data_IF_790980018513
#
_entry.id   IF_790980018513
#
_cell.length_a   1.000
_cell.length_b   1.000
_cell.length_c   1.000
_cell.angle_alpha   90.00
_cell.angle_beta   90.00
_cell.angle_gamma   90.00
#
_symmetry.space_group_name_H-M   'P 1'
#
loop_
_entity.id
_entity.type
_entity.pdbx_description
1 polymer ?
#
# COMPACT_ATOMS: atom_id res chain seq x y z
N UNK A 1 30.30 8.30 10.09
CA UNK A 1 29.75 7.03 9.72
C UNK A 1 27.86 7.34 10.85
N UNK A 2 27.17 7.58 10.19
CA UNK A 2 26.21 7.35 10.17
C UNK A 2 25.33 6.00 10.60
N UNK A 3 25.17 5.45 12.03
CA UNK A 3 24.57 3.93 11.94
C UNK A 3 23.27 4.33 11.03
N UNK A 4 23.26 3.48 10.16
CA UNK A 4 22.25 2.88 9.20
C UNK A 4 21.09 2.35 10.10
N UNK A 5 20.35 3.56 10.69
CA UNK A 5 18.66 3.46 10.84
C UNK A 5 17.96 2.41 9.71
N UNK A 6 17.66 1.51 9.65
CA UNK A 6 17.04 0.47 8.69
C UNK A 6 16.02 1.84 8.02
N UNK A 7 15.22 1.79 7.44
CA UNK A 7 14.55 2.97 6.86
C UNK A 7 13.59 1.92 6.65
N UNK A 8 12.21 2.49 6.88
CA UNK A 8 11.01 1.43 7.09
C UNK A 8 10.64 1.96 5.13
N UNK A 9 9.99 0.56 5.06
CA UNK A 9 9.29 0.93 3.35
C UNK A 9 7.60 1.79 3.59
N UNK A 10 7.86 2.41 2.94
CA UNK A 10 6.30 3.39 2.80
C UNK A 10 5.64 2.94 1.63
N UNK A 11 4.12 2.28 2.10
CA UNK A 11 3.74 2.31 1.19
C UNK A 11 2.24 3.39 1.12
N UNK A 12 2.31 3.72 0.05
CA UNK A 12 1.17 4.90 -0.01
C UNK A 12 0.14 4.73 -1.27
N UNK A 13 -0.80 5.33 -1.29
CA UNK A 13 -1.67 5.71 -1.71
C UNK A 13 -2.51 6.87 -2.25
N UNK A 14 -2.91 7.51 -3.27
CA UNK A 14 -3.55 9.09 -3.72
C UNK A 14 -4.67 9.07 -4.40
N UNK A 15 -5.72 9.35 -3.69
CA UNK A 15 -6.75 9.74 -4.33
C UNK A 15 -7.16 10.91 -5.19
N UNK A 16 -7.35 11.59 -6.69
CA UNK A 16 -7.47 12.45 -6.82
C UNK A 16 -8.59 12.85 -7.69
N UNK A 17 -8.33 14.26 -8.37
CA UNK A 17 -9.96 14.21 -9.26
C UNK A 17 -9.75 13.58 -10.76
N UNK A 18 -10.77 13.69 -11.21
CA UNK A 18 -10.55 12.58 -12.63
C UNK A 18 -9.70 14.00 -13.29
N UNK A 19 -9.03 13.52 -14.43
CA UNK A 19 -7.92 14.45 -14.86
C UNK A 19 -9.10 15.54 -16.57
N UNK A 20 -8.30 16.40 -15.81
CA UNK A 20 -8.94 18.14 -16.50
C UNK A 20 -9.12 17.79 -18.01
N UNK A 21 -9.16 18.07 -18.63
CA UNK A 21 -9.50 18.42 -20.19
C UNK A 21 -7.79 18.70 -20.79
N UNK A 22 -6.99 19.42 -19.67
CA UNK A 22 -5.84 19.28 -20.14
C UNK A 22 -4.63 18.60 -19.88
N UNK A 23 -5.86 17.26 -18.89
CA UNK A 23 -4.85 16.20 -18.40
C UNK A 23 -4.16 15.97 -17.19
N UNK A 24 -4.38 17.23 -16.15
CA UNK A 24 -3.97 17.05 -15.01
C UNK A 24 -4.67 16.63 -14.28
N UNK A 25 -4.08 16.57 -13.18
CA UNK A 25 -4.89 15.50 -11.89
C UNK A 25 -4.29 16.23 -10.51
N UNK A 26 -4.98 16.67 -9.86
CA UNK A 26 -5.26 17.32 -8.35
C UNK A 26 -4.90 16.16 -6.92
N UNK A 27 -4.29 16.33 -6.24
CA UNK A 27 -4.44 15.52 -5.42
C UNK A 27 -5.77 15.94 -4.22
N UNK A 28 -6.43 14.77 -4.12
CA UNK A 28 -8.03 15.13 -3.09
C UNK A 28 -7.48 14.69 -1.54
N UNK A 29 -6.80 13.38 -1.46
CA UNK A 29 -6.52 12.07 0.01
C UNK A 29 -5.14 12.00 -0.77
N UNK A 30 -3.79 11.85 0.68
CA UNK A 30 -3.29 11.06 0.28
C UNK A 30 -3.02 10.14 1.86
N UNK A 31 -2.52 9.08 1.55
CA UNK A 31 -2.87 8.18 2.93
C UNK A 31 -1.25 7.10 2.73
N UNK A 32 -0.51 6.98 3.87
CA UNK A 32 0.56 6.22 3.86
C UNK A 32 0.21 5.24 5.24
N UNK A 33 1.20 4.27 4.99
CA UNK A 33 1.74 3.44 6.33
C UNK A 33 3.53 3.36 6.17
N UNK A 34 3.90 3.80 7.44
CA UNK A 34 5.35 3.20 7.14
C UNK A 34 5.40 1.50 7.85
N UNK A 35 6.23 1.06 7.30
CA UNK A 35 6.31 -0.87 7.28
C UNK A 35 7.59 -1.37 7.51
N UNK A 36 7.83 -1.69 9.21
CA UNK A 36 9.09 -2.53 8.96
C UNK A 36 9.35 -3.58 8.06
N UNK A 37 10.94 -3.43 7.19
CA UNK A 37 10.92 -4.35 6.33
C UNK A 37 11.37 -6.06 6.90
N UNK A 38 11.40 -6.15 8.33
CA UNK A 38 11.76 -7.25 8.95
C UNK A 38 10.47 -7.91 9.68
N UNK A 39 9.88 -7.27 9.57
CA UNK A 39 8.47 -8.07 10.26
C UNK A 39 7.09 -7.98 9.85
N UNK A 40 6.94 -6.87 8.70
CA UNK A 40 6.08 -6.81 7.99
C UNK A 40 4.97 -6.29 8.93
N UNK A 41 5.01 -5.38 9.44
CA UNK A 41 4.11 -4.81 10.13
C UNK A 41 4.24 -3.44 10.10
N UNK A 42 2.90 -2.11 10.39
CA UNK A 42 3.05 -0.95 10.07
C UNK A 42 3.46 -0.74 11.42
N UNK A 43 4.18 0.50 11.74
CA UNK A 43 5.13 1.18 12.78
C UNK A 43 4.70 2.50 12.62
N UNK A 44 3.61 2.67 11.97
CA UNK A 44 3.10 4.19 11.92
C UNK A 44 2.51 4.11 10.37
N UNK A 45 0.99 5.95 10.71
CA UNK A 45 0.51 6.02 9.24
C UNK A 45 0.26 7.45 9.65
N UNK A 46 0.01 7.72 8.28
CA UNK A 46 -0.06 9.40 7.77
C UNK A 46 -1.60 9.51 6.80
N UNK A 47 -2.63 9.97 6.99
CA UNK A 47 -3.18 10.49 5.97
C UNK A 47 -3.88 11.56 6.04
N UNK A 48 -4.52 12.45 4.80
CA UNK A 48 -4.86 13.66 4.95
C UNK A 48 -5.87 14.13 3.61
N UNK A 49 -6.60 14.54 3.93
CA UNK A 49 -7.60 15.43 2.77
C UNK A 49 -6.35 16.73 2.34
N UNK A 50 -6.38 16.98 1.14
CA UNK A 50 -5.95 17.69 0.34
C UNK A 50 -6.98 18.55 -0.30
N UNK A 51 -6.85 19.78 -0.10
CA UNK A 51 -7.96 20.76 -0.79
C UNK A 51 -7.48 21.02 -2.44
N UNK A 52 -8.23 20.62 -3.67
CA UNK A 52 -8.00 21.44 -4.48
C UNK A 52 -7.61 23.31 -4.32
N UNK A 53 -6.83 23.87 -5.26
CA UNK A 53 -7.42 25.33 -5.98
C UNK A 53 -8.11 25.39 -6.28
N UNK A 54 -8.74 24.39 -7.55
CA UNK A 54 -10.46 25.06 -7.72
C UNK A 54 -10.91 23.59 -6.71
N UNK A 55 -12.50 24.31 -6.26
CA UNK A 55 -13.20 23.34 -5.72
C UNK A 55 -14.10 22.60 -6.72
N UNK A 56 -14.28 22.99 -7.73
CA UNK A 56 -15.51 22.51 -8.81
C UNK A 56 -15.03 21.17 -9.14
N UNK A 57 -13.19 20.58 -9.32
CA UNK A 57 -13.21 19.43 -9.10
C UNK A 57 -12.56 18.90 -8.46
N UNK A 58 -13.23 19.20 -6.97
CA UNK A 58 -13.18 17.93 -5.90
C UNK A 58 -14.19 16.89 -6.25
N UNK A 59 -15.29 17.41 -6.63
CA UNK A 59 -16.58 16.06 -6.63
C UNK A 59 -16.49 15.35 -7.64
N UNK A 60 -16.37 14.17 -7.61
CA UNK A 60 -15.67 12.96 -8.18
C UNK A 60 -16.62 11.64 -8.02
N UNK A 61 -16.69 10.78 -8.68
CA UNK A 61 -17.17 9.21 -8.01
C UNK A 61 -17.04 8.88 -6.83
N UNK A 62 -15.42 9.06 -6.48
CA UNK A 62 -15.34 8.71 -4.83
C UNK A 62 -15.06 9.05 -3.70
N UNK A 63 -15.43 10.70 -4.47
CA UNK A 63 -15.77 11.71 -3.55
C UNK A 63 -17.00 12.36 -3.47
N UNK A 64 -17.31 12.16 -2.01
CA UNK A 64 -19.18 12.99 -2.80
C UNK A 64 -19.07 13.67 -1.42
N UNK A 65 -17.83 13.72 0.09
CA UNK A 65 -17.86 14.74 0.71
C UNK A 65 -16.61 16.10 0.26
N UNK A 66 -18.02 17.05 -0.38
CA UNK A 66 -17.58 18.49 -0.99
C UNK A 66 -17.06 19.03 -0.11
N UNK A 67 -17.58 19.20 1.98
CA UNK A 67 -17.68 19.84 2.81
C UNK A 67 -16.23 19.44 3.47
N UNK A 68 -15.85 18.32 3.64
CA UNK A 68 -15.37 17.62 4.20
C UNK A 68 -13.92 18.55 3.53
N UNK A 69 -13.38 17.71 2.06
CA UNK A 69 -12.47 18.43 1.04
C UNK A 69 -12.67 20.30 1.34
N UNK A 70 -13.38 20.99 1.27
CA UNK A 70 -13.18 22.30 1.01
C UNK A 70 -12.66 22.76 2.75
N UNK A 71 -12.89 22.20 3.69
CA UNK A 71 -12.41 22.11 4.64
C UNK A 71 -10.77 22.04 4.93
N UNK A 72 -10.38 21.12 4.06
CA UNK A 72 -9.37 20.13 4.26
C UNK A 72 -7.78 21.51 3.71
N UNK A 73 -6.83 21.26 4.64
CA UNK A 73 -5.42 21.95 4.02
C UNK A 73 -5.40 22.39 2.82
N UNK A 74 -4.75 23.13 2.30
CA UNK A 74 -4.25 22.93 1.18
C UNK A 74 -2.93 21.84 0.95
N UNK A 75 -2.66 21.80 -0.26
CA UNK A 75 -1.38 20.89 -0.44
C UNK A 75 0.28 21.03 0.04
N UNK A 76 0.35 22.47 -0.27
CA UNK A 76 1.69 22.95 0.55
C UNK A 76 1.44 23.42 1.58
N UNK A 77 0.16 23.25 3.25
CA UNK A 77 0.28 23.06 4.18
C UNK A 77 0.83 21.84 4.58
N UNK A 78 0.45 20.76 4.21
CA UNK A 78 1.09 19.09 4.09
C UNK A 78 2.45 18.61 3.61
N UNK A 79 2.75 19.60 2.92
CA UNK A 79 4.06 19.35 1.63
C UNK A 79 5.14 18.49 2.80
N UNK A 80 5.85 19.72 3.91
CA UNK A 80 6.47 19.32 4.38
C UNK A 80 6.48 17.98 5.55
N UNK A 81 5.47 17.37 6.07
CA UNK A 81 5.04 16.41 6.66
C UNK A 81 4.87 14.88 5.42
N UNK A 82 4.31 15.18 4.13
CA UNK A 82 4.92 14.40 3.17
C UNK A 82 5.62 14.00 2.66
N UNK A 83 6.70 15.09 2.34
CA UNK A 83 8.08 14.61 2.23
C UNK A 83 9.18 14.26 3.00
N UNK A 84 8.64 14.40 4.53
CA UNK A 84 9.69 13.91 5.64
C UNK A 84 9.03 12.05 5.69
N UNK A 85 7.96 11.92 5.03
CA UNK A 85 6.97 10.24 5.36
C UNK A 85 8.34 9.83 4.08
N UNK A 86 8.29 10.79 2.84
CA UNK A 86 8.47 9.77 1.85
C UNK A 86 10.10 9.76 1.21
N UNK A 87 10.22 10.99 1.53
CA UNK A 87 12.11 11.17 1.41
C UNK A 87 13.49 10.18 1.87
N UNK A 88 13.65 9.75 0.83
CA UNK A 88 14.39 8.67 0.98
C UNK A 88 14.58 7.22 1.45
N UNK A 89 13.12 7.13 1.77
CA UNK A 89 12.62 5.32 1.90
C UNK A 89 12.22 4.93 0.66
N UNK A 90 11.92 3.54 1.01
CA UNK A 90 11.32 2.74 -0.37
C UNK A 90 10.07 2.88 -0.79
N UNK A 91 9.78 3.22 -1.74
CA UNK A 91 8.00 3.83 -1.67
C UNK A 91 7.88 2.37 -2.46
N UNK A 92 6.15 2.11 -1.64
CA UNK A 92 5.76 0.86 -2.31
C UNK A 92 4.08 1.13 -2.48
N UNK A 93 3.23 0.34 -3.61
CA UNK A 93 2.22 1.07 -4.01
C UNK A 93 2.03 0.03 -5.01
N UNK A 94 0.41 0.25 -5.67
CA UNK A 94 -0.11 -0.25 -6.92
C UNK A 94 -0.47 -0.06 -8.07
N UNK A 95 0.23 -0.06 -9.26
CA UNK A 95 0.47 0.74 -10.30
C UNK A 95 1.49 2.11 -9.47
N UNK A 96 1.82 2.40 -8.47
CA UNK A 96 2.53 3.48 -8.44
C UNK A 96 3.27 3.90 -9.28
N UNK A 97 4.03 3.26 -9.92
CA UNK A 97 4.95 4.37 -10.84
C UNK A 97 4.08 4.86 -11.68
N UNK A 98 2.79 4.27 -12.72
CA UNK A 98 2.59 5.14 -13.35
C UNK A 98 1.27 5.83 -12.57
N UNK A 99 0.94 5.64 -11.54
CA UNK A 99 -0.47 6.51 -11.36
C UNK A 99 0.44 7.56 -9.63
N UNK A 100 0.60 7.20 -8.45
CA UNK A 100 0.91 7.60 -7.80
C UNK A 100 2.05 8.76 -7.44
N UNK A 101 3.02 8.05 -7.81
CA UNK A 101 4.39 8.73 -7.81
C UNK A 101 4.69 9.82 -8.69
N UNK A 102 4.18 9.85 -10.03
CA UNK A 102 3.74 11.01 -10.43
C UNK A 102 3.09 12.09 -10.14
N UNK A 103 2.09 11.62 -9.06
CA UNK A 103 0.89 12.94 -8.44
C UNK A 103 1.72 13.27 -7.85
N UNK A 104 2.37 13.00 -6.79
CA UNK A 104 3.50 13.38 -5.52
C UNK A 104 4.12 14.27 -6.52
N UNK A 105 5.26 14.18 -7.42
CA UNK A 105 5.91 15.10 -7.88
C UNK A 105 5.48 16.38 -8.80
N UNK A 106 3.85 15.97 -9.24
CA UNK A 106 3.13 17.29 -10.21
C UNK A 106 2.93 18.24 -8.47
N UNK A 107 2.01 17.61 -8.09
CA UNK A 107 2.04 18.45 -6.75
C UNK A 107 3.16 19.50 -5.83
N UNK A 108 3.94 18.89 -5.77
CA UNK A 108 5.13 19.28 -5.01
C UNK A 108 5.34 20.74 -6.24
N UNK A 109 5.55 20.73 -7.76
CA UNK A 109 6.07 21.05 -8.68
C UNK A 109 5.09 22.21 -8.67
N UNK A 110 4.09 21.78 -8.30
CA UNK A 110 2.81 23.05 -8.38
C UNK A 110 2.87 23.99 -7.09
N UNK A 111 3.57 23.80 -6.23
CA UNK A 111 4.18 24.68 -4.84
C UNK A 111 5.61 24.91 -5.19
N UNK A 112 6.13 25.07 -6.12
CA UNK A 112 7.35 25.60 -6.80
C UNK A 112 9.09 25.05 -5.54
N UNK A 113 8.59 23.48 -5.39
CA UNK A 113 9.60 22.80 -4.38
C UNK A 113 9.82 21.60 -5.26
N UNK A 114 10.98 20.61 -4.56
CA UNK A 114 11.61 19.57 -4.88
C UNK A 114 10.94 18.37 -4.22
N UNK A 115 10.37 17.68 -5.32
CA UNK A 115 9.67 16.49 -5.01
C UNK A 115 10.66 15.57 -4.17
N UNK A 116 10.25 14.63 -2.77
CA UNK A 116 11.15 13.55 -2.55
C UNK A 116 11.38 12.72 -3.62
N UNK A 117 12.49 11.90 -2.95
CA UNK A 117 13.46 10.98 -3.75
C UNK A 117 13.01 9.56 -3.21
N UNK A 118 12.53 8.99 -4.01
CA UNK A 118 12.92 7.05 -3.42
C UNK A 118 14.34 6.75 -3.26
N UNK A 119 14.32 5.76 -2.46
CA UNK A 119 15.42 5.19 -2.07
C UNK A 119 15.52 4.35 -3.03
N UNK A 120 13.91 3.48 -3.46
CA UNK A 120 13.86 2.69 -4.64
C UNK A 120 12.44 2.71 -4.83
N UNK A 121 11.71 1.97 -6.02
CA UNK A 121 10.10 2.03 -6.13
C UNK A 121 9.61 0.28 -6.12
N UNK A 122 8.91 -0.01 -5.40
CA UNK A 122 7.77 -1.41 -5.48
C UNK A 122 6.54 -1.20 -5.82
N UNK A 123 6.21 -1.68 -7.13
CA UNK A 123 5.29 -1.56 -7.90
C UNK A 123 4.72 -2.74 -7.94
N UNK A 124 4.18 -3.25 -7.09
CA UNK A 124 2.98 -4.45 -6.50
C UNK A 124 2.20 -4.89 -7.82
N UNK A 125 1.55 -4.31 -8.68
CA UNK A 125 0.97 -4.36 -9.90
C UNK A 125 2.07 -4.86 -11.00
N UNK A 126 3.20 -4.40 -10.97
CA UNK A 126 4.24 -4.72 -12.23
C UNK A 126 4.96 -6.29 -11.42
N UNK A 127 5.21 -6.36 -9.96
CA UNK A 127 5.84 -7.25 -9.32
C UNK A 127 4.94 -8.94 -9.22
N UNK A 128 3.32 -8.34 -9.49
CA UNK A 128 2.73 -9.31 -9.12
C UNK A 128 1.94 -9.98 -10.46
N UNK A 129 2.07 -9.28 -11.25
CA UNK A 129 1.91 -9.40 -12.99
C UNK A 129 3.04 -10.45 -13.81
N UNK A 130 4.31 -10.57 -13.40
CA UNK A 130 5.50 -11.15 -13.35
C UNK A 130 5.26 -12.44 -12.67
N UNK A 131 5.32 -12.23 -11.52
CA UNK A 131 5.67 -13.66 -10.62
C UNK A 131 4.20 -14.33 -10.52
N UNK A 132 3.04 -13.52 -10.39
CA UNK A 132 1.93 -14.21 -9.64
C UNK A 132 0.97 -14.33 -10.61
N UNK A 133 1.02 -13.84 -11.79
CA UNK A 133 0.09 -14.17 -12.91
C UNK A 133 -1.26 -13.83 -12.74
N UNK A 134 -2.09 -14.29 -13.72
CA UNK A 134 -3.99 -14.40 -13.71
C UNK A 134 -4.35 -14.96 -12.49
N UNK A 135 -4.02 -15.44 -11.69
CA UNK A 135 -4.46 -16.67 -10.46
C UNK A 135 -5.48 -16.01 -10.08
N UNK A 136 -5.73 -14.87 -9.57
CA UNK A 136 -6.54 -13.94 -9.23
C UNK A 136 -7.14 -12.95 -10.11
N UNK A 137 -7.46 -13.34 -11.36
CA UNK A 137 -7.96 -12.60 -12.78
C UNK A 137 -7.32 -11.37 -13.28
N UNK A 138 -7.65 -10.08 -13.06
CA UNK A 138 -7.55 -8.86 -13.85
C UNK A 138 -5.77 -8.30 -13.00
N UNK A 139 -5.94 -8.83 -11.55
CA UNK A 139 -4.38 -7.85 -10.75
C UNK A 139 -5.61 -7.23 -10.46
N UNK A 140 -6.10 -6.64 -10.16
CA UNK A 140 -6.43 -4.77 -9.84
C UNK A 140 -7.03 -5.30 -8.11
N UNK A 141 -6.31 -4.26 -7.23
CA UNK A 141 -6.69 -4.40 -5.77
C UNK A 141 -8.00 -4.67 -5.45
N UNK A 142 -8.89 -4.15 -6.26
CA UNK A 142 -10.45 -4.82 -5.55
C UNK A 142 -10.38 -6.64 -5.70
N UNK A 143 -10.02 -6.73 -7.34
CA UNK A 143 -9.86 -8.33 -7.51
C UNK A 143 -9.01 -9.02 -6.42
N UNK A 144 -8.05 -8.85 -6.32
CA UNK A 144 -7.03 -9.57 -5.60
C UNK A 144 -7.40 -9.25 -3.97
N UNK A 145 -8.15 -8.60 -3.61
CA UNK A 145 -8.73 -8.24 -2.10
C UNK A 145 -9.53 -9.48 -2.04
N UNK A 146 -10.75 -9.46 -3.22
CA UNK A 146 -11.70 -10.75 -3.12
C UNK A 146 -11.60 -11.86 -3.27
N UNK A 147 -9.97 -12.07 -4.15
CA UNK A 147 -9.88 -13.46 -4.34
C UNK A 147 -9.30 -14.01 -2.88
N UNK A 148 -8.24 -13.27 -2.02
CA UNK A 148 -7.86 -13.74 -0.89
C UNK A 148 -8.79 -13.29 0.47
N UNK A 149 -9.96 -12.97 0.13
CA UNK A 149 -10.73 -12.60 1.22
C UNK A 149 -10.19 -11.71 1.82
N UNK A 150 -9.74 -10.70 1.87
CA UNK A 150 -9.32 -9.55 2.70
C UNK A 150 -10.51 -8.54 2.70
N UNK A 151 -11.43 -8.67 2.14
CA UNK A 151 -12.46 -7.59 2.33
C UNK A 151 -13.17 -6.85 0.96
N UNK A 152 -13.52 -5.63 0.68
CA UNK A 152 -13.98 -4.70 -0.30
C UNK A 152 -12.94 -3.79 -0.23
N UNK A 153 -12.15 -3.32 -0.97
CA UNK A 153 -11.82 -1.83 -1.69
C UNK A 153 -12.92 -1.03 -0.81
N UNK A 154 -12.09 0.37 -0.53
CA UNK A 154 -12.79 1.16 0.44
C UNK A 154 -12.84 2.93 -0.81
N UNK A 155 -11.77 2.74 -1.47
CA UNK A 155 -11.44 3.42 -2.07
C UNK A 155 -10.88 4.40 -1.46
N UNK A 156 -10.31 4.29 -0.37
CA UNK A 156 -9.77 5.16 0.78
C UNK A 156 -8.04 5.20 0.79
N UNK A 157 -7.42 6.17 0.90
CA UNK A 157 -5.86 6.09 0.25
C UNK A 157 -5.14 5.22 1.42
N UNK A 158 -5.47 5.24 2.54
CA UNK A 158 -5.10 4.95 3.64
C UNK A 158 -5.33 3.43 4.27
N UNK A 159 -6.91 2.89 3.40
CA UNK A 159 -6.97 1.93 3.58
C UNK A 159 -6.77 1.01 2.79
N UNK A 160 -5.96 1.48 1.33
CA UNK A 160 -5.45 1.03 0.22
C UNK A 160 -4.48 0.85 -0.06
N UNK A 161 -3.40 1.80 1.16
CA UNK A 161 -2.37 0.90 1.44
C UNK A 161 -2.11 0.09 2.18
N UNK A 162 -3.26 -0.15 3.46
CA UNK A 162 -3.20 -1.39 4.13
C UNK A 162 -3.44 -2.98 3.49
N UNK A 163 -4.38 -2.51 2.54
CA UNK A 163 -5.04 -3.69 1.30
C UNK A 163 -3.72 -3.92 0.36
N UNK A 164 -2.99 -3.25 0.32
CA UNK A 164 -1.77 -3.52 -0.35
C UNK A 164 -0.74 -4.07 -0.33
N UNK A 165 -0.19 -4.25 1.63
CA UNK A 165 0.10 -4.11 1.98
C UNK A 165 -0.31 -5.88 2.25
N UNK A 166 -1.09 -6.05 2.69
CA UNK A 166 -1.87 -7.52 3.26
C UNK A 166 -2.01 -8.36 1.62
N UNK A 167 -1.91 -7.58 0.34
CA UNK A 167 -2.32 -8.61 -0.39
C UNK A 167 -0.89 -8.81 -0.69
N UNK A 168 -0.13 -8.15 -0.92
CA UNK A 168 1.70 -8.86 -1.10
C UNK A 168 1.76 -9.96 -0.25
N UNK A 169 1.43 -9.49 0.82
CA UNK A 169 1.86 -10.92 1.98
C UNK A 169 1.25 -11.98 1.54
N UNK A 170 -0.18 -11.97 1.07
CA UNK A 170 -0.92 -13.42 0.87
C UNK A 170 -0.41 -13.84 -0.73
N UNK A 171 -0.12 -13.14 -1.53
CA UNK A 171 0.46 -13.54 -3.24
C UNK A 171 2.23 -13.78 -2.36
N UNK A 172 2.55 -13.24 -2.24
CA UNK A 172 4.25 -13.92 -1.42
C UNK A 172 4.08 -15.01 -0.69
N UNK A 173 3.22 -15.41 0.39
CA UNK A 173 3.07 -16.69 0.89
C UNK A 173 2.63 -18.08 -0.28
N UNK A 174 1.64 -17.60 -1.23
CA UNK A 174 1.05 -18.62 -1.77
C UNK A 174 1.90 -19.04 -3.22
N UNK A 175 3.20 -18.27 -3.28
CA UNK A 175 4.17 -17.88 -4.33
C UNK A 175 5.31 -19.14 -3.11
N UNK A 176 5.46 -18.97 -2.48
CA UNK A 176 6.54 -19.19 -1.72
C UNK A 176 6.26 -20.80 -1.23
N UNK A 177 4.69 -21.44 -0.83
CA UNK A 177 4.16 -22.68 -0.77
C UNK A 177 4.47 -23.48 -2.04
N UNK A 178 4.03 -22.84 -2.80
CA UNK A 178 3.90 -23.68 -4.28
C UNK A 178 5.27 -23.91 -4.61
N UNK A 179 6.29 -22.86 -4.28
CA UNK A 179 7.68 -23.39 -5.29
C UNK A 179 8.06 -24.18 -3.93
N UNK A 180 7.94 -24.55 -3.03
CA UNK A 180 8.37 -25.60 -2.19
C UNK A 180 7.67 -26.91 -2.60
N UNK A 181 6.32 -27.43 -2.98
CA UNK A 181 5.75 -28.33 -3.36
C UNK A 181 4.79 -28.27 -4.63
N UNK A 182 6.03 -28.05 -6.02
CA UNK A 182 5.37 -27.92 -6.64
C UNK A 182 3.92 -28.28 -7.61
N UNK A 183 4.01 -30.06 -8.04
CA UNK A 183 3.70 -31.24 -8.40
C UNK A 183 2.66 -31.31 -7.61
N UNK A 184 2.62 -31.37 -6.37
CA UNK A 184 1.64 -31.54 -5.30
C UNK A 184 0.41 -30.14 -5.47
N UNK A 185 0.80 -29.23 -5.52
CA UNK A 185 0.11 -27.58 -5.20
C UNK A 185 -0.65 -27.43 -7.00
N UNK A 186 0.39 -27.40 -7.77
CA UNK A 186 0.05 -27.56 -9.36
C UNK A 186 -0.78 -28.75 -9.68
N UNK A 187 -1.01 -29.62 -9.58
CA UNK A 187 -2.09 -30.42 -9.59
C UNK A 187 -3.41 -30.50 -8.72
N UNK A 188 -3.43 -29.39 -7.83
CA UNK A 188 -4.91 -29.12 -7.50
C UNK A 188 -5.11 -28.29 -7.97
N UNK A 189 -4.86 -26.76 -8.77
CA UNK A 189 -5.17 -25.79 -9.41
C UNK A 189 -5.82 -26.62 -11.31
N UNK A 190 -4.93 -27.32 -11.49
CA UNK A 190 -5.65 -27.64 -12.62
C UNK A 190 -6.63 -28.02 -12.04
N UNK A 191 -6.99 -29.10 -11.19
CA UNK A 191 -8.06 -30.06 -11.16
C UNK A 191 -9.48 -28.70 -10.33
N UNK A 192 -9.25 -27.87 -10.12
CA UNK A 192 -10.16 -26.88 -9.37
C UNK A 192 -10.81 -26.19 -11.23
N UNK A 193 -9.53 -25.90 -12.29
CA UNK A 193 -10.16 -25.03 -13.50
C UNK A 193 -10.56 -26.04 -13.96
N UNK A 194 -10.38 -27.24 -14.32
CA UNK A 194 -11.50 -28.14 -14.89
C UNK A 194 -12.68 -28.35 -14.41
N UNK A 195 -12.64 -28.55 -12.67
CA UNK A 195 -14.28 -28.26 -12.40
C UNK A 195 -14.67 -27.11 -12.69
N UNK A 196 -14.29 -25.70 -12.52
CA UNK A 196 -15.05 -25.15 -12.76
C UNK A 196 -15.40 -24.74 -14.31
N UNK A 197 -14.73 -25.27 -15.13
CA UNK A 197 -14.80 -25.21 -16.40
C UNK A 197 -16.06 -26.03 -16.91
N UNK A 198 -16.19 -27.93 -15.99
CA UNK A 198 -17.31 -28.53 -16.38
C UNK A 198 -18.29 -28.05 -15.62
N UNK A 199 -18.63 -27.35 -14.55
CA UNK A 199 -19.63 -26.51 -14.13
C UNK A 199 -20.31 -25.53 -15.00
N UNK A 200 -19.16 -24.85 -15.80
CA UNK A 200 -19.72 -23.60 -16.59
C UNK A 200 -20.21 -24.11 -17.71
N UNK A 201 -19.97 -25.29 -18.22
CA UNK A 201 -20.91 -26.02 -19.25
C UNK A 201 -22.27 -26.48 -19.43
N UNK A 202 -22.29 -27.08 -18.17
CA UNK A 202 -23.41 -27.56 -17.07
C UNK A 202 -24.48 -26.95 -16.89
N UNK A 203 -24.22 -25.12 -17.14
CA UNK A 203 -24.73 -24.09 -16.63
C UNK A 203 -25.05 -23.32 -18.38
N UNK A 204 -24.47 -23.62 -18.91
CA UNK A 204 -24.74 -23.27 -20.22
C UNK A 204 -25.55 -24.15 -21.18
N UNK A 205 -25.54 -25.91 -20.82
CA UNK A 205 -26.12 -26.49 -21.23
C UNK A 205 -27.39 -26.60 -20.69
N UNK A 206 -27.61 -26.11 -19.36
CA UNK A 206 -28.81 -26.08 -18.66
C UNK A 206 -30.10 -24.76 -18.93
N UNK A 207 -29.09 -23.35 -19.95
CA UNK A 207 -29.88 -22.24 -20.31
C UNK A 207 -29.96 -22.82 -21.73
N UNK A 208 -30.03 -23.55 -22.67
CA UNK A 208 -30.12 -24.02 -23.80
C UNK A 208 -31.44 -25.23 -23.88
N UNK A 209 -31.28 -25.86 -22.93
CA UNK A 209 -32.81 -26.54 -22.70
C UNK A 209 -33.94 -26.19 -22.39
N UNK A 210 -34.10 -24.92 -22.15
CA UNK A 210 -35.21 -24.11 -21.91
C UNK A 210 -36.14 -23.30 -22.94
N UNK A 211 -35.13 -23.31 -23.96
CA UNK A 211 -35.82 -22.49 -24.99
C UNK A 211 -36.60 -23.43 -26.38
N UNK A 212 -37.56 -24.44 -25.87
CA UNK A 212 -38.20 -25.37 -26.85
C UNK A 212 -39.76 -25.55 -26.69
N UNK A 213 -40.12 -23.80 -27.11
CA UNK A 213 -41.39 -24.12 -27.05
C UNK A 213 -42.44 -24.59 -27.68
N UNK A 214 -43.54 -25.32 -27.37
CA UNK A 214 -44.46 -25.62 -28.16
C UNK A 214 -45.56 -24.57 -28.64
N UNK A 215 -46.34 -24.72 -30.20
CA UNK A 215 -46.82 -23.85 -31.06
C UNK A 215 -48.37 -24.31 -30.18
N UNK A 216 -49.42 -22.57 -30.76
CA UNK A 216 -50.13 -21.79 -30.76
C UNK A 216 -51.50 -22.89 -31.33
N UNK A 217 -52.04 -22.36 -30.29
CA UNK A 217 -53.81 -22.46 -30.66
C UNK A 217 -54.67 -21.49 -29.80
N UNK A 218 -55.40 -20.60 -30.70
CA UNK A 218 -56.01 -19.56 -30.10
C UNK A 218 -57.26 -19.75 -29.69
N UNK A 219 -58.10 -19.28 -28.49
CA UNK A 219 -59.41 -18.53 -28.94
C UNK A 219 -59.83 -17.89 -27.58
N UNK A 220 -60.12 -16.29 -27.50
CA UNK A 220 -60.73 -15.69 -26.78
C UNK A 220 -62.39 -16.44 -26.10
N UNK A 221 -62.74 -16.07 -24.62
CA UNK A 221 -63.79 -14.76 -24.51
C UNK A 221 -64.08 -15.40 -22.77
N UNK A 222 -64.55 -14.14 -22.08
CA UNK A 222 -65.06 -13.91 -20.92
C UNK A 222 -66.11 -14.90 -20.37
N UNK A 223 -66.01 -15.08 -18.77
CA UNK A 223 -66.93 -14.33 -18.36
C UNK A 223 -67.40 -15.10 -16.58
N UNK A 224 -66.85 -14.32 -15.34
CA UNK A 224 -67.55 -14.62 -14.03
C UNK A 224 -68.28 -16.19 -13.45
N UNK A 225 -67.63 -15.82 -12.11
CA UNK A 225 -68.36 -16.86 -11.04
C UNK A 225 -67.66 -18.18 -10.70
N UNK A 226 -67.27 -18.61 -9.23
CA UNK A 226 -68.13 -18.76 -8.27
C UNK A 226 -67.13 -19.27 -7.10
N UNK A 227 -67.40 -18.63 -5.91
CA UNK A 227 -67.41 -19.04 -4.80
C UNK A 227 -66.37 -20.17 -4.14
N UNK A 228 -65.24 -19.90 -2.91
CA UNK A 228 -64.79 -20.35 -1.78
C UNK A 228 -65.33 -21.84 -1.29
N UNK A 229 -64.75 -22.35 0.16
CA UNK A 229 -63.45 -22.62 0.12
C UNK A 229 -63.53 -24.06 0.58
N UNK A 230 -62.46 -24.92 1.56
CA UNK A 230 -62.70 -24.49 2.99
C UNK A 230 -60.71 -24.57 3.65
N UNK A 231 -61.18 -24.29 5.07
CA UNK A 231 -59.52 -24.05 5.81
C UNK A 231 -59.61 -25.65 6.32
N UNK A 232 -57.79 -26.10 6.92
CA UNK A 232 -57.68 -25.89 8.25
C UNK A 232 -56.24 -26.64 8.60
N UNK A 233 -55.79 -26.46 9.78
CA UNK A 233 -55.01 -26.84 10.54
C UNK A 233 -53.42 -26.59 10.22
N UNK A 234 -52.53 -26.14 11.47
CA UNK A 234 -51.63 -25.55 12.19
C UNK A 234 -50.87 -26.96 12.34
N UNK A 235 -49.28 -26.90 11.97
CA UNK A 235 -48.15 -27.56 13.05
C UNK A 235 -46.89 -26.56 13.20
N UNK A 236 -46.99 -26.21 14.40
CA UNK A 236 -46.07 -25.82 15.10
C UNK A 236 -44.62 -26.74 14.73
N UNK A 237 -43.83 -26.42 14.56
CA UNK A 237 -42.65 -27.32 14.81
C UNK A 237 -41.45 -26.13 14.92
N UNK A 238 -41.32 -25.99 16.42
CA UNK A 238 -39.79 -25.50 17.15
C UNK A 238 -38.25 -26.31 16.74
N UNK A 239 -37.47 -25.36 16.07
CA UNK A 239 -36.34 -26.04 16.20
C UNK A 239 -35.13 -24.86 16.43
N UNK A 240 -34.28 -25.54 17.65
CA UNK A 240 -33.77 -24.29 18.18
C UNK A 240 -31.74 -25.29 17.95
N UNK A 241 -31.38 -24.07 17.57
CA UNK A 241 -30.23 -23.98 17.14
C UNK A 241 -28.97 -23.86 18.41
N UNK A 242 -28.24 -24.62 18.97
CA UNK A 242 -27.66 -24.26 20.31
C UNK A 242 -26.54 -23.81 19.56
N UNK A 243 -26.13 -22.57 20.14
CA UNK A 243 -24.66 -22.00 20.13
C UNK A 243 -23.78 -22.33 21.17
N UNK A 244 -22.70 -23.12 20.65
CA UNK A 244 -21.50 -23.58 21.48
C UNK A 244 -21.13 -22.55 21.49
N UNK A 245 -20.68 -22.08 22.74
CA UNK A 245 -20.11 -20.88 23.11
C UNK A 245 -19.06 -21.71 24.16
N UNK A 246 -17.60 -21.22 23.66
CA UNK A 246 -16.85 -21.54 24.09
C UNK A 246 -15.94 -20.53 25.11
N UNK A 247 -15.98 -20.87 26.20
CA UNK A 247 -15.54 -20.28 27.39
C UNK A 247 -13.97 -19.30 27.45
N UNK A 248 -13.85 -18.31 27.24
CA UNK A 248 -13.11 -17.89 27.11
C UNK A 248 -13.18 -16.52 28.52
N UNK A 249 -12.07 -17.26 29.62
CA UNK A 249 -11.91 -16.32 30.46
C UNK A 249 -11.13 -15.04 30.05
N UNK A 250 -11.56 -13.56 30.73
CA UNK A 250 -10.59 -12.63 30.35
C UNK A 250 -9.36 -12.19 31.41
N UNK A 251 -8.55 -12.92 30.40
CA UNK A 251 -7.36 -12.66 31.80
C UNK A 251 -7.11 -10.83 31.69
N UNK A 252 -7.12 -10.05 33.32
CA UNK A 252 -7.37 -9.08 34.29
C UNK A 252 -5.86 -8.82 33.59
N UNK A 253 -5.54 -7.82 32.77
CA UNK A 253 -4.67 -6.94 32.15
C UNK A 253 -4.25 -6.15 33.69
N UNK A 254 -2.98 -6.76 34.86
CA UNK A 254 -2.53 -5.39 35.64
C UNK A 254 -1.55 -5.07 34.75
N UNK A 255 -1.72 -3.65 35.09
CA UNK A 255 -0.88 -2.28 35.06
C UNK A 255 0.88 -2.34 35.32
N UNK A 256 1.81 -2.31 34.40
CA UNK A 256 2.70 -2.35 34.99
C UNK A 256 3.18 -1.28 35.82
N UNK A 257 4.60 -1.37 36.61
CA UNK A 257 4.47 -0.39 37.51
C UNK A 257 5.78 0.79 37.29
N UNK A 258 4.84 1.84 37.61
CA UNK A 258 5.84 2.84 37.08
C UNK A 258 7.67 2.98 37.09
N UNK A 259 7.64 3.25 35.97
CA UNK A 259 9.93 3.53 36.58
C UNK A 259 10.06 4.35 37.31
N UNK A 260 10.89 3.83 38.24
CA UNK A 260 11.59 4.90 39.10
C UNK A 260 12.41 6.08 38.61
N UNK A 261 12.28 7.03 39.35
CA UNK A 261 12.85 8.59 38.93
C UNK A 261 14.93 8.19 39.03
N UNK A 262 15.19 8.59 37.83
CA UNK A 262 16.76 8.31 37.52
C UNK A 262 17.26 9.38 38.81
N UNK A 263 18.08 8.92 39.17
CA UNK A 263 18.95 9.07 40.65
C UNK A 263 19.81 10.43 40.19
N UNK A 264 20.00 11.88 40.91
CA UNK A 264 20.99 12.74 40.14
C UNK A 264 22.77 12.18 40.33
N UNK A 265 23.50 12.77 39.18
CA UNK A 265 24.55 12.59 38.78
C UNK A 265 25.26 13.31 39.36
N UNK A 266 26.18 13.58 40.03
CA UNK A 266 27.50 14.98 40.30
C UNK A 266 27.78 15.46 39.58
N UNK A 267 28.06 17.02 39.60
CA UNK A 267 28.82 17.91 38.47
C UNK A 267 30.11 17.24 38.28
N UNK A 268 30.39 17.52 37.57
CA UNK A 268 32.11 18.10 36.77
C UNK A 268 32.62 19.08 37.14
N UNK A 269 33.75 19.00 37.86
CA UNK A 269 35.01 19.95 38.28
C UNK A 269 35.07 20.79 36.93
N UNK A 270 35.09 21.97 37.27
CA UNK A 270 36.15 22.80 36.62
C UNK A 270 37.72 22.75 36.60
N UNK A 271 37.93 22.88 35.06
CA UNK A 271 39.39 23.29 34.98
C UNK A 271 39.63 24.33 33.93
N UNK A 272 40.61 25.62 34.22
CA UNK A 272 40.48 26.30 33.62
C UNK A 272 40.92 26.42 32.02
N UNK A 273 40.20 27.97 31.33
CA UNK A 273 40.37 28.09 30.01
C UNK A 273 41.79 28.91 29.97
N UNK A 274 42.63 28.58 28.77
CA UNK A 274 43.68 29.57 28.41
C UNK A 274 43.27 30.75 27.95
N UNK A 275 42.95 32.28 28.73
CA UNK A 275 42.93 33.57 27.84
C UNK A 275 43.72 33.73 26.73
N UNK A 276 43.34 34.09 25.73
CA UNK A 276 44.30 34.49 24.59
C UNK A 276 44.33 35.90 24.66
N UNK A 277 45.30 36.95 24.59
CA UNK A 277 45.16 38.31 24.75
C UNK A 277 44.36 39.20 23.39
N UNK A 278 43.28 39.75 23.71
CA UNK A 278 42.59 40.86 22.83
C UNK A 278 43.03 42.13 23.13
N UNK A 279 43.20 42.97 21.67
CA UNK A 279 43.45 44.40 21.55
C UNK A 279 42.46 45.64 22.82
N UNK A 280 42.33 46.33 22.49
CA UNK A 280 42.24 47.30 23.33
C UNK A 280 40.33 47.75 22.72
N UNK A 281 40.31 47.13 21.59
CA UNK A 281 38.88 47.35 21.28
C UNK A 281 38.02 45.82 21.17
N UNK A 282 38.52 44.84 22.04
CA UNK A 282 38.16 43.54 22.19
C UNK A 282 38.04 42.18 20.77
N UNK A 283 38.64 42.38 20.10
CA UNK A 283 39.03 41.42 18.84
C UNK A 283 39.98 40.47 19.20
N UNK A 284 40.18 39.63 18.46
CA UNK A 284 40.80 38.67 18.61
C UNK A 284 41.95 38.37 17.43
N UNK A 285 42.59 38.61 17.64
CA UNK A 285 44.18 38.90 16.20
C UNK A 285 44.24 37.38 15.66
N UNK A 286 44.34 37.10 14.76
CA UNK A 286 45.00 35.76 14.25
C UNK A 286 46.53 35.99 14.22
N UNK A 287 46.83 34.30 14.47
CA UNK A 287 48.58 34.20 14.47
C UNK A 287 49.19 34.14 13.14
N UNK A 288 49.69 35.00 12.23
CA UNK A 288 49.78 34.28 11.08
C UNK A 288 51.23 33.14 11.09
N UNK A 289 51.03 31.97 10.17
CA UNK A 289 52.41 31.14 9.86
C UNK A 289 52.15 30.83 8.92
N UNK A 290 53.28 31.09 8.18
CA UNK A 290 54.50 31.10 6.68
C UNK A 290 54.16 29.78 6.01
N UNK A 291 53.86 29.88 4.05
CA UNK A 291 54.30 29.33 3.79
C UNK A 291 55.43 28.62 3.00
N UNK A 292 54.95 27.27 2.89
CA UNK A 292 55.71 27.18 2.09
C UNK A 292 55.57 25.60 0.77
N UNK A 293 55.78 26.24 -0.26
CA UNK A 293 54.91 25.42 -2.28
C UNK A 293 55.94 24.77 -2.37
N UNK A 294 55.48 23.85 -3.13
CA UNK A 294 55.65 22.56 -4.06
C UNK A 294 55.06 21.98 -4.79
N UNK A 295 55.34 22.08 -6.48
CA UNK A 295 54.85 21.34 -7.25
C UNK A 295 53.35 20.71 -7.37
N UNK A 296 52.74 20.73 -8.53
CA UNK A 296 51.76 20.68 -9.62
C UNK A 296 52.61 18.96 -10.08
N UNK A 297 51.77 18.13 -10.56
CA UNK A 297 51.95 18.12 -12.31
C UNK A 297 50.48 17.56 -13.10
N UNK A 298 50.22 17.85 -14.18
CA UNK A 298 49.63 17.56 -15.18
C UNK A 298 48.50 16.78 -14.98
N UNK A 299 47.13 17.06 -16.13
CA UNK A 299 46.33 16.10 -16.28
C UNK A 299 46.64 15.02 -17.57
N UNK A 300 45.94 13.53 -16.53
CA UNK A 300 46.10 12.71 -17.93
C UNK A 300 44.46 12.52 -18.39
N UNK A 301 43.76 12.80 -19.70
CA UNK A 301 42.54 12.67 -19.94
C UNK A 301 42.03 11.40 -20.57
N UNK A 302 41.36 10.42 -19.45
CA UNK A 302 40.68 9.24 -20.48
C UNK A 302 39.15 8.89 -19.85
N UNK A 303 38.37 9.12 -21.35
CA UNK A 303 37.60 8.81 -21.38
C UNK A 303 36.88 7.37 -20.46
N UNK A 304 35.87 7.27 -19.80
CA UNK A 304 34.85 6.27 -19.70
C UNK A 304 33.38 6.95 -19.72
N UNK A 305 33.11 5.76 -20.84
CA UNK A 305 31.21 6.07 -20.96
C UNK A 305 30.57 5.61 -19.67
N UNK A 306 29.51 6.32 -19.71
CA UNK A 306 28.91 5.76 -18.80
C UNK A 306 28.01 4.41 -18.55
N UNK A 307 28.36 3.13 -18.10
CA UNK A 307 27.54 2.12 -17.95
C UNK A 307 26.36 2.60 -17.47
N UNK A 308 24.89 2.47 -18.23
CA UNK A 308 24.03 2.31 -17.62
C UNK A 308 23.99 0.65 -17.21
N UNK A 309 24.13 0.71 -15.65
CA UNK A 309 23.48 -0.60 -14.99
C UNK A 309 22.02 -0.28 -15.23
N UNK A 310 21.84 -1.55 -15.87
CA UNK A 310 20.13 -1.93 -16.08
C UNK A 310 19.82 -2.74 -14.82
N UNK A 311 19.52 -2.36 -13.34
CA UNK A 311 19.01 -3.65 -12.17
C UNK A 311 17.92 -4.47 -13.17
N UNK A 312 18.91 -5.66 -13.34
CA UNK A 312 17.94 -6.76 -13.48
C UNK A 312 17.02 -7.21 -12.52
N UNK A 313 16.29 -7.05 -12.58
CA UNK A 313 14.94 -7.07 -11.85
C UNK A 313 15.32 -8.99 -11.62
N UNK A 314 15.68 -9.03 -10.21
CA UNK A 314 15.88 -10.43 -9.90
C UNK A 314 14.12 -11.08 -9.70
N UNK A 315 14.29 -12.36 -10.70
CA UNK A 315 12.55 -12.88 -10.50
C UNK A 315 12.54 -13.70 -8.79
N UNK A 316 11.12 -13.46 -8.17
CA UNK A 316 11.29 -13.30 -7.10
C UNK A 316 11.45 -15.11 -6.42
N UNK A 317 11.18 -15.70 -7.53
CA UNK A 317 12.28 -17.19 -7.39
C UNK A 317 13.45 -17.59 -6.95
N UNK A 318 13.98 -16.53 -7.68
CA UNK A 318 15.74 -16.77 -7.10
C UNK A 318 15.65 -15.51 -6.17
N UNK A 319 15.29 -14.02 -5.66
CA UNK A 319 15.09 -14.06 -4.00
C UNK A 319 15.45 -15.17 -3.20
N UNK A 320 14.29 -16.58 -3.34
CA UNK A 320 13.88 -17.42 -2.24
C UNK A 320 14.73 -18.90 -2.78
N UNK A 321 15.62 -18.63 -3.87
CA UNK A 321 16.97 -19.32 -3.71
C UNK A 321 17.87 -19.42 -3.01
N UNK A 322 18.41 -17.66 -2.48
CA UNK A 322 19.62 -18.00 -1.84
C UNK A 322 19.11 -18.29 -0.16
N UNK A 323 18.30 -18.23 0.32
CA UNK A 323 17.51 -18.83 1.05
C UNK A 323 17.64 -20.91 1.72
N UNK A 324 17.98 -20.92 0.84
CA UNK A 324 18.21 -22.24 0.54
C UNK A 324 19.69 -23.42 0.60
N UNK A 325 20.47 -21.99 0.85
CA UNK A 325 21.54 -22.18 1.24
C UNK A 325 22.13 -22.63 2.95
N UNK A 326 20.96 -22.30 3.58
CA UNK A 326 20.94 -22.52 5.09
C UNK A 326 20.42 -23.55 5.90
N UNK A 327 19.59 -24.33 5.05
CA UNK A 327 19.02 -25.68 5.48
C UNK A 327 19.86 -26.61 5.35
N UNK A 328 21.11 -26.55 4.80
CA UNK A 328 21.33 -27.86 4.48
C UNK A 328 22.76 -28.08 5.38
#
# INVERSE_FOLDING_TARGET
>A
MTTGAMREIVFFDVETTAPSAAGRWWLLEFGAILVCPRKLVEVGSYDTLIRPGDLSVAVTRRFTDVEAIAAAPPFKDVADKIFDILDGRVWAGHNIQRFDCPRIREAFADIGRPAPEPAGVIDSLNVLAAEFGRRAGDLKMATLATYFGIGKQKHRSLDDARMNLEVLKHCATVLLLESSLPDVLRTQQARQADGAAVTRRMAAHRATVTTAAPATITVTSSSSSTTAPPKHVQHHRTGVLSQTKLPFTPVRHQAPPRPAAPATAPAPTATPTPCGKRNSLGKVVPRAVAQQAAAAPLSTSTSRRPVTATAATTPFHMILRHSRAILR
#
